data_IF_266274520361
#
_entry.id   IF_266274520361
#
_cell.length_a   1.000
_cell.length_b   1.000
_cell.length_c   1.000
_cell.angle_alpha   90.00
_cell.angle_beta   90.00
_cell.angle_gamma   90.00
#
_symmetry.space_group_name_H-M   'P 1'
#
loop_
_entity.id
_entity.type
_entity.pdbx_description
1 polymer ?
#
# COMPACT_ATOMS: atom_id res chain seq x y z
N UNK A 1 20.74 58.01 38.20
CA UNK A 1 21.08 57.81 37.21
C UNK A 1 21.91 56.26 36.99
N UNK A 2 21.13 55.26 36.63
CA UNK A 2 21.47 54.19 37.04
C UNK A 2 20.83 53.30 35.77
N UNK A 3 22.03 52.67 34.81
CA UNK A 3 22.27 51.18 34.33
C UNK A 3 20.89 50.97 33.22
N UNK A 4 20.41 50.82 31.91
CA UNK A 4 19.63 50.42 31.52
C UNK A 4 20.50 48.98 31.32
N UNK A 5 19.92 47.71 31.19
CA UNK A 5 19.66 46.53 31.09
C UNK A 5 19.93 46.01 30.40
N UNK A 6 21.20 44.86 29.43
CA UNK A 6 21.76 44.19 28.55
C UNK A 6 20.70 43.36 28.41
N UNK A 7 19.57 42.50 27.14
CA UNK A 7 19.85 41.23 27.18
C UNK A 7 20.08 40.53 25.92
N UNK A 8 21.22 40.19 25.97
CA UNK A 8 21.44 38.84 25.42
C UNK A 8 20.63 38.57 23.81
N UNK A 9 21.78 38.88 23.03
CA UNK A 9 21.76 38.73 21.19
C UNK A 9 21.99 36.98 21.26
N UNK A 10 22.31 36.63 22.11
CA UNK A 10 23.35 35.63 21.51
C UNK A 10 23.40 33.85 21.29
N UNK A 11 22.01 33.92 21.59
CA UNK A 11 21.08 32.58 21.60
C UNK A 11 20.19 32.09 19.93
N UNK A 12 20.04 33.18 19.59
CA UNK A 12 19.43 32.42 18.28
C UNK A 12 20.54 33.03 16.82
N UNK A 13 21.64 33.22 17.08
CA UNK A 13 23.01 33.31 16.11
C UNK A 13 23.36 31.83 16.24
N UNK A 14 23.64 30.92 16.77
CA UNK A 14 23.99 29.90 17.22
C UNK A 14 23.11 28.45 16.99
N UNK A 15 21.84 29.10 16.36
CA UNK A 15 21.14 27.81 15.97
C UNK A 15 20.46 28.18 14.67
N UNK A 16 20.74 29.33 13.90
CA UNK A 16 20.76 29.02 12.56
C UNK A 16 21.89 29.28 12.04
N UNK A 17 23.25 28.77 12.69
CA UNK A 17 24.28 28.82 11.90
C UNK A 17 24.71 27.19 12.15
N UNK A 18 23.88 26.49 13.13
CA UNK A 18 24.05 24.76 13.06
C UNK A 18 23.21 24.10 11.90
N UNK A 19 22.12 24.91 11.68
CA UNK A 19 21.10 24.43 10.48
C UNK A 19 21.81 24.33 9.40
N UNK A 20 22.86 25.29 8.56
CA UNK A 20 23.06 25.47 7.79
C UNK A 20 24.19 24.48 7.69
N UNK A 21 25.10 24.67 8.05
CA UNK A 21 26.16 23.48 8.25
C UNK A 21 25.90 21.69 8.58
N UNK A 22 24.76 21.29 8.78
CA UNK A 22 24.23 20.32 8.74
C UNK A 22 23.57 20.15 6.80
N UNK A 23 23.21 21.11 6.34
CA UNK A 23 22.55 21.07 4.87
C UNK A 23 23.61 20.94 4.03
N UNK A 24 25.16 21.67 4.07
CA UNK A 24 26.20 21.44 3.87
C UNK A 24 27.17 20.41 3.87
N UNK A 25 27.05 19.45 5.13
CA UNK A 25 27.89 18.01 4.96
C UNK A 25 27.26 17.03 4.54
N UNK A 26 25.75 17.29 4.36
CA UNK A 26 25.04 16.38 3.86
C UNK A 26 24.92 16.52 2.03
N UNK A 27 24.98 17.56 1.60
CA UNK A 27 24.99 17.83 0.49
C UNK A 27 26.69 17.16 -0.56
N UNK A 28 27.53 17.45 0.32
CA UNK A 28 29.30 17.41 -0.36
C UNK A 28 29.16 15.86 -0.35
N UNK A 29 28.82 14.88 0.50
CA UNK A 29 28.99 13.36 0.37
C UNK A 29 27.96 13.24 -0.21
N UNK A 30 26.68 13.40 -0.59
CA UNK A 30 25.66 12.80 -1.71
C UNK A 30 26.14 13.09 -2.60
N UNK A 31 26.59 14.31 -3.19
CA UNK A 31 27.02 14.60 -4.25
C UNK A 31 27.75 13.63 -5.45
N UNK A 32 28.86 13.06 -4.93
CA UNK A 32 29.54 12.39 -5.43
C UNK A 32 28.76 10.98 -5.65
N UNK A 33 28.22 10.41 -4.77
CA UNK A 33 27.42 9.55 -4.80
C UNK A 33 26.49 9.29 -6.11
N UNK A 34 25.58 10.73 -5.91
CA UNK A 34 24.47 10.81 -6.89
C UNK A 34 25.45 11.27 -8.61
N UNK A 35 26.81 11.12 -8.66
CA UNK A 35 27.24 11.51 -10.13
C UNK A 35 27.16 9.97 -10.44
N UNK A 36 27.77 9.16 -10.00
CA UNK A 36 28.14 7.71 -10.27
C UNK A 36 26.69 7.17 -10.68
N UNK A 37 25.25 7.14 -10.67
CA UNK A 37 24.19 6.96 -10.74
C UNK A 37 23.67 7.62 -11.96
N UNK A 38 24.41 7.25 -13.13
CA UNK A 38 24.09 7.22 -14.82
C UNK A 38 23.28 5.90 -15.18
N UNK A 39 23.04 4.94 -14.38
CA UNK A 39 21.93 4.38 -14.75
C UNK A 39 20.82 4.43 -13.88
N UNK A 40 20.00 4.43 -15.14
CA UNK A 40 18.62 4.30 -15.11
C UNK A 40 18.40 2.75 -13.89
N UNK A 41 17.77 3.13 -12.58
CA UNK A 41 17.49 1.93 -12.27
C UNK A 41 16.75 1.09 -12.42
N UNK A 42 17.09 -0.28 -12.98
CA UNK A 42 15.89 -1.00 -12.79
C UNK A 42 14.47 -0.94 -12.21
N UNK A 43 13.30 -1.07 -12.88
CA UNK A 43 12.36 -0.78 -12.59
C UNK A 43 12.05 -1.19 -10.87
N UNK A 44 12.39 -2.72 -10.72
CA UNK A 44 12.36 -3.23 -9.58
C UNK A 44 13.22 -2.55 -8.53
N UNK A 45 14.47 -1.87 -8.50
CA UNK A 45 15.20 -0.81 -7.79
C UNK A 45 14.61 0.00 -7.57
N UNK A 46 14.01 0.83 -8.61
CA UNK A 46 13.35 2.15 -8.61
C UNK A 46 12.27 1.85 -7.20
N UNK A 47 11.67 0.78 -6.86
CA UNK A 47 10.17 0.38 -6.16
C UNK A 47 10.90 -0.04 -4.67
N UNK A 48 12.15 -0.77 -4.85
CA UNK A 48 12.73 -1.05 -3.78
C UNK A 48 13.41 -0.04 -2.97
N UNK A 49 14.51 0.47 -3.71
CA UNK A 49 14.97 1.64 -3.47
C UNK A 49 13.97 3.04 -2.99
N UNK A 50 13.49 3.54 -3.68
CA UNK A 50 12.48 4.32 -3.18
C UNK A 50 11.28 4.31 -2.97
N UNK A 51 10.27 3.89 -3.61
CA UNK A 51 9.21 3.31 -3.35
C UNK A 51 8.80 3.16 -1.98
N UNK A 52 9.21 1.88 -1.82
CA UNK A 52 9.03 1.02 -0.11
C UNK A 52 9.88 2.04 0.77
N UNK A 53 11.00 2.32 0.78
CA UNK A 53 11.23 3.40 1.66
C UNK A 53 10.88 4.32 2.06
N UNK A 54 10.28 5.48 1.07
CA UNK A 54 9.40 6.56 1.09
C UNK A 54 7.97 6.05 1.77
N UNK A 55 7.33 5.00 1.51
CA UNK A 55 6.51 4.18 2.02
C UNK A 55 6.39 3.92 3.57
N UNK A 56 7.43 2.65 3.69
CA UNK A 56 7.68 2.63 5.24
C UNK A 56 8.20 3.49 6.10
N UNK A 57 8.86 4.36 5.26
CA UNK A 57 9.32 5.83 6.05
C UNK A 57 7.91 7.06 6.75
N UNK A 58 6.64 7.08 6.19
CA UNK A 58 5.75 7.44 6.12
C UNK A 58 4.89 6.78 7.21
N UNK A 59 4.93 5.44 6.86
CA UNK A 59 3.94 4.48 7.60
C UNK A 59 4.63 4.72 9.46
N UNK A 60 6.16 4.65 9.61
CA UNK A 60 6.66 4.79 10.90
C UNK A 60 6.54 6.16 11.42
N UNK A 61 5.98 6.86 10.71
CA UNK A 61 5.88 8.88 11.69
C UNK A 61 4.47 8.42 12.14
N UNK A 62 3.80 7.25 11.62
CA UNK A 62 1.94 7.32 12.34
C UNK A 62 2.18 6.24 13.08
N UNK A 63 3.25 5.37 13.57
CA UNK A 63 3.53 4.12 14.38
C UNK A 63 2.75 2.78 13.40
N UNK A 64 2.79 2.61 12.31
CA UNK A 64 2.45 1.84 11.21
C UNK A 64 3.85 1.00 10.67
N UNK A 65 4.08 -0.25 10.82
CA UNK A 65 5.26 -0.97 9.98
C UNK A 65 4.40 -1.59 8.65
N UNK A 66 5.03 -1.14 7.97
CA UNK A 66 5.38 -1.76 6.60
C UNK A 66 6.24 -3.37 6.66
N UNK A 67 5.32 -4.35 6.44
CA UNK A 67 5.88 -5.67 6.31
C UNK A 67 6.36 -6.06 4.83
N UNK A 68 7.64 -6.30 4.48
CA UNK A 68 7.51 -6.03 3.06
C UNK A 68 8.37 -7.44 2.60
N UNK A 69 8.11 -7.83 1.25
CA UNK A 69 8.55 -8.95 0.33
C UNK A 69 7.45 -10.09 0.59
N UNK A 70 7.00 -10.62 -0.60
CA UNK A 70 6.28 -12.20 -0.82
C UNK A 70 5.47 -11.94 0.52
N UNK A 71 4.51 -11.11 0.74
CA UNK A 71 3.69 -11.21 1.84
C UNK A 71 2.35 -12.28 1.86
N UNK A 72 2.04 -13.01 1.96
CA UNK A 72 0.52 -13.82 1.74
C UNK A 72 -0.58 -12.48 2.00
N UNK A 73 -1.21 -12.26 0.76
CA UNK A 73 -3.05 -11.79 1.33
C UNK A 73 -3.79 -12.61 1.74
N UNK A 74 -4.27 -12.69 3.22
CA UNK A 74 -5.02 -13.69 3.54
C UNK A 74 -6.51 -13.83 2.81
N UNK A 75 -7.23 -12.94 2.81
CA UNK A 75 -8.42 -13.17 2.20
C UNK A 75 -8.39 -13.52 1.03
N UNK A 76 -7.42 -13.40 0.03
CA UNK A 76 -6.85 -14.18 -1.63
C UNK A 76 -6.67 -15.35 -1.35
N UNK A 77 -5.76 -15.49 0.23
CA UNK A 77 -5.56 -17.25 0.64
C UNK A 77 -6.57 -18.41 0.85
N UNK A 78 -7.94 -17.32 1.59
CA UNK A 78 -9.17 -17.46 2.19
C UNK A 78 -10.29 -18.02 1.18
N UNK A 79 -9.96 -17.31 -0.12
CA UNK A 79 -10.96 -17.02 -0.90
C UNK A 79 -10.52 -18.19 -2.28
N UNK A 80 -9.27 -18.27 -1.94
CA UNK A 80 -8.86 -19.63 -3.27
C UNK A 80 -9.00 -20.86 -2.60
N UNK A 81 -9.03 -21.40 -1.27
CA UNK A 81 -9.61 -22.33 -0.43
C UNK A 81 -10.78 -22.35 -0.42
N UNK A 82 -11.72 -21.11 -0.37
CA UNK A 82 -13.18 -21.66 0.39
C UNK A 82 -14.32 -22.90 -0.89
N UNK A 83 -14.01 -23.72 0.00
CA UNK A 83 -14.58 -24.93 -1.32
C UNK A 83 -13.55 -25.87 -0.92
N UNK A 84 -12.71 -25.66 -0.50
CA UNK A 84 -11.46 -26.75 -0.89
C UNK A 84 -11.57 -27.93 0.15
N UNK A 85 -11.65 -29.24 -0.22
CA UNK A 85 -11.84 -30.25 1.34
C UNK A 85 -9.86 -30.35 1.86
N UNK A 86 -9.86 -29.83 3.15
CA UNK A 86 -8.10 -29.88 3.54
C UNK A 86 -7.98 -31.17 3.86
N UNK A 87 -8.64 -32.31 3.87
CA UNK A 87 -8.43 -33.89 3.68
C UNK A 87 -7.55 -34.07 2.33
N UNK A 88 -8.17 -33.50 1.21
CA UNK A 88 -8.31 -34.48 0.34
C UNK A 88 -7.66 -33.75 -1.39
N UNK A 89 -7.68 -32.01 -0.60
CA UNK A 89 -7.25 -30.90 -1.86
C UNK A 89 -5.83 -30.32 -0.89
N UNK A 90 -4.75 -30.39 -2.17
CA UNK A 90 -4.13 -29.32 -1.90
C UNK A 90 -4.17 -28.16 -1.66
N UNK A 91 -3.84 -27.30 -0.48
CA UNK A 91 -3.95 -26.15 0.03
C UNK A 91 -3.30 -24.90 -1.39
N UNK A 92 -4.05 -24.22 -1.99
CA UNK A 92 -3.42 -23.52 -3.18
C UNK A 92 -2.80 -22.04 -2.61
N UNK A 93 -1.98 -21.64 -2.85
CA UNK A 93 -1.14 -20.58 -2.13
C UNK A 93 -1.66 -18.86 -2.39
N UNK A 94 -2.05 -18.56 -1.52
CA UNK A 94 -2.81 -16.92 -1.46
C UNK A 94 -1.93 -16.37 -2.16
N UNK A 95 -2.66 -14.78 -2.78
CA UNK A 95 -1.69 -13.94 -3.67
C UNK A 95 -0.12 -13.17 -2.61
N UNK A 96 1.07 -13.36 -2.98
CA UNK A 96 1.67 -12.56 -2.79
C UNK A 96 1.67 -11.32 -2.75
N UNK A 97 1.90 -10.39 -1.96
CA UNK A 97 2.27 -8.81 -1.99
C UNK A 97 3.83 -8.61 -2.00
N UNK A 98 3.92 -7.38 -2.56
CA UNK A 98 5.39 -7.05 -2.44
C UNK A 98 5.19 -6.52 -0.96
N UNK A 99 4.58 -5.51 -0.40
CA UNK A 99 4.36 -5.10 1.02
C UNK A 99 2.87 -4.57 1.51
N UNK A 100 2.60 -5.01 2.79
CA UNK A 100 1.24 -5.03 3.84
C UNK A 100 1.67 -4.02 4.67
N UNK A 101 0.67 -3.62 5.51
CA UNK A 101 0.61 -2.95 6.26
C UNK A 101 -0.76 -3.43 7.51
N UNK A 102 -0.30 -3.78 8.54
CA UNK A 102 -1.14 -5.12 9.35
C UNK A 102 -1.45 -4.11 10.24
N UNK A 103 -2.45 -4.52 11.08
CA UNK A 103 -3.13 -3.81 12.75
C UNK A 103 -2.41 -4.72 14.09
N UNK A 104 -2.22 -4.31 14.80
CA UNK A 104 -1.53 -5.48 15.83
C UNK A 104 -1.96 -6.63 16.03
N UNK A 105 -3.54 -7.23 15.64
CA UNK A 105 -4.00 -7.95 15.45
C UNK A 105 -3.90 -8.61 14.23
N UNK A 106 -3.13 -8.02 13.45
CA UNK A 106 -2.87 -8.96 11.85
C UNK A 106 -4.07 -8.66 11.24
N UNK A 107 -4.76 -7.48 11.19
CA UNK A 107 -5.55 -7.10 10.05
C UNK A 107 -4.64 -6.51 9.04
N UNK A 108 -5.05 -7.22 7.62
CA UNK A 108 -4.27 -6.60 6.45
C UNK A 108 -4.52 -5.29 6.00
N UNK A 109 -4.69 -4.01 6.50
CA UNK A 109 -5.24 -2.98 5.57
C UNK A 109 -4.30 -2.23 4.80
N UNK A 110 -3.71 -2.51 4.29
CA UNK A 110 -2.82 -1.61 3.18
C UNK A 110 -2.44 -2.64 2.98
N UNK A 111 -2.59 -3.07 1.00
CA UNK A 111 -2.10 -4.30 0.05
C UNK A 111 -0.99 -3.23 -0.69
N UNK A 112 0.36 -3.52 -0.92
CA UNK A 112 1.08 -2.61 -1.82
C UNK A 112 1.72 -3.70 -3.15
N UNK A 113 1.72 -2.98 -4.33
CA UNK A 113 1.90 -4.36 -5.27
C UNK A 113 2.93 -2.99 -5.95
N UNK A 114 3.90 -3.70 -6.91
CA UNK A 114 4.31 -3.57 -8.14
C UNK A 114 3.73 -4.12 -9.55
N UNK A 115 3.34 -3.12 -10.07
CA UNK A 115 3.51 -3.44 -11.95
C UNK A 115 4.61 -3.45 -12.74
N UNK A 116 4.39 -3.70 -13.83
CA UNK A 116 5.69 -3.55 -14.66
C UNK A 116 5.81 -1.95 -14.90
N UNK A 117 6.62 -1.22 -14.61
CA UNK A 117 6.83 0.21 -14.76
C UNK A 117 6.95 0.53 -16.16
N UNK A 118 7.63 0.03 -17.15
CA UNK A 118 7.85 0.11 -18.59
C UNK A 118 7.29 -0.81 -19.53
N UNK A 119 6.94 -0.61 -20.60
CA UNK A 119 6.40 -1.32 -21.40
C UNK A 119 5.53 -2.69 -21.15
N UNK A 120 4.77 -2.20 -20.69
CA UNK A 120 3.34 -3.39 -20.17
C UNK A 120 2.32 -2.56 -20.99
N UNK A 121 1.52 -4.00 -22.00
CA UNK A 121 0.81 -3.25 -22.50
C UNK A 121 -0.50 -2.78 -21.86
N UNK A 122 -1.59 -2.20 -22.74
CA UNK A 122 -3.02 -1.44 -21.69
C UNK A 122 -3.50 -2.80 -20.83
N UNK A 123 -3.67 -3.93 -21.70
CA UNK A 123 -4.11 -4.97 -21.22
C UNK A 123 -3.68 -5.57 -19.54
N UNK A 124 -2.32 -5.66 -19.59
CA UNK A 124 -1.50 -5.72 -18.35
C UNK A 124 -1.66 -4.67 -17.36
N UNK A 125 -1.87 -3.35 -17.80
CA UNK A 125 -2.12 -2.47 -16.85
C UNK A 125 -3.65 -2.71 -16.06
N UNK A 126 -4.55 -2.81 -16.82
CA UNK A 126 -5.71 -3.14 -16.68
C UNK A 126 -5.96 -4.34 -15.66
N UNK A 127 -5.40 -5.53 -16.26
CA UNK A 127 -5.27 -6.64 -15.28
C UNK A 127 -4.53 -6.78 -14.06
N UNK A 128 -3.44 -5.94 -13.82
CA UNK A 128 -2.88 -5.79 -12.33
C UNK A 128 -3.90 -4.77 -11.45
N UNK A 129 -4.13 -3.99 -12.18
CA UNK A 129 -5.27 -3.23 -11.49
C UNK A 129 -6.16 -3.66 -10.87
N UNK A 130 -7.33 -4.19 -11.85
CA UNK A 130 -8.12 -5.40 -11.17
C UNK A 130 -7.79 -6.34 -10.33
N UNK A 131 -6.51 -7.13 -9.74
CA UNK A 131 -5.78 -7.86 -9.18
C UNK A 131 -6.33 -7.10 -7.60
N UNK A 132 -5.24 -6.54 -7.83
CA UNK A 132 -5.40 -5.19 -6.79
C UNK A 132 -6.70 -4.99 -6.18
N UNK A 133 -7.17 -4.38 -6.92
CA UNK A 133 -8.53 -4.27 -6.30
C UNK A 133 -9.30 -5.65 -5.96
N UNK A 134 -8.88 -6.55 -5.99
CA UNK A 134 -9.68 -7.81 -5.94
C UNK A 134 -8.59 -7.88 -4.72
N UNK A 135 -7.71 -7.79 -4.19
CA UNK A 135 -7.20 -8.02 -3.40
C UNK A 135 -7.55 -7.35 -2.35
N UNK A 136 -7.79 -6.39 -2.47
CA UNK A 136 -8.36 -5.37 -1.45
C UNK A 136 -9.75 -5.45 -1.15
N UNK A 137 -10.37 -5.81 -2.01
CA UNK A 137 -12.07 -6.35 -1.52
C UNK A 137 -11.73 -8.09 -1.14
N UNK A 138 -10.83 -8.67 -1.25
CA UNK A 138 -11.16 -10.42 -0.54
C UNK A 138 -10.01 -9.80 1.13
N UNK A 139 -9.27 -8.83 1.03
CA UNK A 139 -9.01 -8.44 2.66
C UNK A 139 -9.99 -7.52 3.28
N UNK A 140 -10.45 -6.51 2.87
CA UNK A 140 -12.04 -6.02 3.03
C UNK A 140 -13.01 -7.22 4.04
N UNK A 141 -13.52 -8.15 3.47
CA UNK A 141 -13.98 -9.35 3.82
C UNK A 141 -13.26 -10.07 4.66
N UNK A 142 -12.15 -10.40 5.00
CA UNK A 142 -11.21 -11.06 6.03
C UNK A 142 -11.56 -9.93 6.96
N UNK A 143 -11.34 -9.19 7.13
CA UNK A 143 -11.06 -7.91 8.18
C UNK A 143 -12.63 -7.93 8.57
N UNK A 144 -13.89 -7.98 8.28
CA UNK A 144 -14.88 -7.97 8.51
C UNK A 144 -15.27 -9.26 9.25
N UNK A 145 -14.29 -10.68 8.67
CA UNK A 145 -14.90 -11.69 9.44
C UNK A 145 -14.56 -11.81 10.29
N UNK A 146 -13.06 -11.72 10.49
CA UNK A 146 -12.18 -11.70 11.92
C UNK A 146 -12.47 -11.07 13.13
N UNK A 147 -12.91 -9.70 12.61
CA UNK A 147 -13.91 -8.47 13.41
C UNK A 147 -14.88 -9.26 14.09
N UNK A 148 -15.81 -10.15 13.10
CA UNK A 148 -17.04 -10.73 13.79
C UNK A 148 -16.97 -11.79 14.63
N UNK A 149 -15.85 -12.69 14.38
CA UNK A 149 -15.73 -13.96 14.65
C UNK A 149 -14.82 -13.43 16.48
N UNK A 150 -14.18 -12.27 16.53
CA UNK A 150 -13.91 -11.61 17.54
C UNK A 150 -14.98 -11.49 18.48
N UNK A 151 -16.30 -11.18 18.13
CA UNK A 151 -17.42 -10.59 18.35
C UNK A 151 -17.16 -8.94 18.73
N UNK A 152 -16.67 -8.22 17.69
CA UNK A 152 -16.52 -7.06 17.35
C UNK A 152 -17.19 -6.39 16.46
N UNK A 153 -17.95 -4.93 16.32
CA UNK A 153 -18.55 -4.67 15.60
C UNK A 153 -17.47 -3.73 14.52
N UNK A 154 -17.64 -4.26 13.19
CA UNK A 154 -16.55 -3.46 12.07
C UNK A 154 -17.10 -2.13 12.20
N UNK A 155 -16.09 -1.35 12.06
CA UNK A 155 -16.41 0.05 11.76
C UNK A 155 -17.31 0.59 10.52
N UNK A 156 -18.42 1.22 10.55
CA UNK A 156 -19.48 1.51 9.50
C UNK A 156 -18.62 2.32 8.30
N UNK A 157 -17.51 2.37 8.54
CA UNK A 157 -16.86 3.40 7.05
C UNK A 157 -15.45 2.35 7.18
N UNK A 158 -15.35 1.49 7.62
CA UNK A 158 -14.13 0.56 7.41
C UNK A 158 -13.57 0.19 6.25
N UNK A 159 -12.54 0.91 5.99
CA UNK A 159 -11.49 1.14 4.80
C UNK A 159 -10.29 0.00 4.77
N UNK A 160 -10.09 -0.60 3.54
CA UNK A 160 -8.91 -1.30 2.81
C UNK A 160 -8.28 -0.34 1.93
N UNK A 161 -6.92 -0.10 1.79
CA UNK A 161 -6.38 0.52 0.87
C UNK A 161 -5.26 -0.26 -0.03
N UNK A 162 -4.88 -0.09 -1.04
CA UNK A 162 -4.23 -0.25 -2.02
C UNK A 162 -3.45 0.72 -2.76
N UNK A 163 -1.73 0.36 -3.10
CA UNK A 163 -1.25 0.93 -3.55
C UNK A 163 -0.52 0.05 -4.56
N UNK A 164 -0.20 0.89 -6.27
CA UNK A 164 -0.03 0.48 -7.02
C UNK A 164 1.33 1.51 -7.81
N UNK A 165 2.75 0.87 -7.81
CA UNK A 165 3.13 1.72 -8.62
C UNK A 165 3.46 0.80 -10.43
N UNK A 166 2.91 1.80 -10.87
CA UNK A 166 2.45 1.57 -12.63
C UNK A 166 3.61 2.63 -13.20
N UNK A 167 4.31 2.52 -14.70
CA UNK A 167 5.15 3.49 -14.63
C UNK A 167 5.86 4.38 -13.88
N UNK A 168 5.93 5.30 -14.68
CA UNK A 168 6.27 6.20 -13.29
C UNK A 168 5.55 6.88 -12.13
N UNK A 169 4.22 6.70 -11.94
CA UNK A 169 3.09 6.65 -11.03
C UNK A 169 3.00 5.71 -10.02
N UNK A 170 2.43 6.50 -8.93
CA UNK A 170 2.04 5.50 -7.15
C UNK A 170 1.05 6.07 -7.83
N UNK A 171 -0.12 5.06 -7.23
CA UNK A 171 -1.76 5.44 -7.11
C UNK A 171 -1.98 4.46 -6.31
N UNK A 172 -2.77 5.88 -5.01
CA UNK A 172 -2.90 5.39 -3.92
C UNK A 172 -4.58 5.28 -3.74
N UNK A 173 -5.65 3.63 -3.80
CA UNK A 173 -6.28 3.04 -3.37
C UNK A 173 -7.18 3.09 -2.33
N UNK A 174 -8.81 3.36 -2.26
CA UNK A 174 -8.94 3.22 -0.97
C UNK A 174 -10.50 2.23 -1.53
N UNK A 175 -10.92 1.56 -0.36
CA UNK A 175 -11.90 0.38 -1.18
C UNK A 175 -12.81 -0.01 0.38
N UNK A 176 -14.38 0.67 -0.11
CA UNK A 176 -15.15 0.40 1.39
C UNK A 176 -16.39 -0.45 0.50
N UNK A 177 -17.26 -0.50 1.84
CA UNK A 177 -18.80 -1.49 1.08
C UNK A 177 -19.77 -0.30 1.58
N UNK A 178 -20.28 -0.28 0.42
CA UNK A 178 -21.99 0.04 1.27
C UNK A 178 -23.17 -0.63 -0.13
N UNK A 179 -23.24 -1.99 0.34
CA UNK A 179 -24.41 -2.50 -0.46
C UNK A 179 -23.35 -2.88 -2.00
N UNK A 180 -22.51 -2.11 -2.42
CA UNK A 180 -21.37 -2.82 -3.05
C UNK A 180 -20.09 -2.34 -2.28
N UNK A 181 -19.09 -3.12 -3.37
CA UNK A 181 -17.82 -2.67 -3.14
C UNK A 181 -17.27 -1.15 -4.18
N UNK A 182 -16.86 -0.13 -3.59
CA UNK A 182 -16.69 0.92 -4.28
C UNK A 182 -14.87 1.26 -4.02
N UNK A 183 -14.46 1.25 -5.00
CA UNK A 183 -12.78 1.64 -5.35
C UNK A 183 -12.83 3.00 -6.01
N UNK A 184 -11.66 3.59 -4.83
CA UNK A 184 -11.62 4.90 -4.85
C UNK A 184 -10.58 5.61 -5.39
N UNK A 185 -9.98 6.36 -6.57
CA UNK A 185 -8.46 6.90 -6.52
C UNK A 185 -8.42 7.91 -5.63
N UNK A 186 -7.33 7.89 -4.72
CA UNK A 186 -7.75 9.03 -3.57
C UNK A 186 -6.48 9.72 -4.48
N UNK A 187 -4.71 9.27 -4.73
CA UNK A 187 -4.22 10.35 -5.15
C UNK A 187 -3.12 9.60 -6.15
N UNK A 188 -2.83 10.61 -7.41
CA UNK A 188 -1.62 9.69 -8.00
C UNK A 188 -0.44 10.65 -8.01
N UNK A 189 0.73 10.30 -7.98
CA UNK A 189 2.32 10.62 -8.24
C UNK A 189 2.86 10.30 -8.91
N UNK A 190 4.11 11.13 -9.29
CA UNK A 190 4.92 10.70 -10.00
C UNK A 190 6.41 10.65 -8.88
N UNK A 191 6.70 9.00 -9.51
CA UNK A 191 8.05 8.70 -8.77
C UNK A 191 9.22 9.20 -9.40
N UNK A 192 9.49 9.88 -8.61
CA UNK A 192 11.52 10.73 -9.08
C UNK A 192 11.98 9.44 -9.57
N UNK A 193 12.44 9.17 -10.89
CA UNK A 193 13.44 8.07 -11.10
C UNK A 193 14.44 8.92 -12.32
N UNK A 194 14.47 9.63 -11.56
CA UNK A 194 15.72 10.48 -12.55
C UNK A 194 16.27 11.34 -11.98
N UNK A 195 17.52 12.30 -11.86
CA UNK A 195 17.58 13.66 -11.05
C UNK A 195 16.67 14.87 -11.32
N UNK A 196 16.50 15.24 -12.96
CA UNK A 196 15.69 16.09 -13.03
C UNK A 196 14.03 15.89 -12.52
N UNK A 197 13.90 14.80 -12.16
CA UNK A 197 12.28 14.55 -11.11
C UNK A 197 12.70 14.74 -9.91
N UNK A 198 13.43 13.83 -9.59
CA UNK A 198 14.22 14.18 -7.66
C UNK A 198 13.82 16.05 -7.29
N UNK A 199 14.78 16.48 -8.29
CA UNK A 199 14.65 18.28 -7.73
C UNK A 199 13.16 18.76 -7.94
N UNK A 200 12.63 18.51 -8.78
CA UNK A 200 11.26 18.95 -9.05
C UNK A 200 9.89 17.76 -8.51
N UNK A 201 9.93 16.74 -8.01
CA UNK A 201 8.76 15.93 -7.84
C UNK A 201 9.03 15.37 -6.08
N UNK A 202 10.31 15.35 -5.51
CA UNK A 202 10.79 14.28 -4.05
C UNK A 202 9.58 14.72 -3.06
N UNK A 203 9.30 16.33 -3.19
CA UNK A 203 8.78 16.69 -2.10
C UNK A 203 7.16 16.54 -1.92
N UNK A 204 6.78 16.40 -3.72
CA UNK A 204 5.14 16.11 -3.59
C UNK A 204 4.80 14.76 -3.12
N UNK A 205 5.91 13.71 -3.52
CA UNK A 205 6.31 12.18 -3.62
C UNK A 205 6.33 12.17 -2.22
N UNK A 206 6.82 12.56 -1.38
CA UNK A 206 7.06 12.14 0.40
C UNK A 206 5.85 12.81 0.67
N UNK A 207 5.54 13.73 0.12
CA UNK A 207 4.24 14.72 0.86
C UNK A 207 3.13 13.85 0.81
N UNK A 208 2.74 13.15 -0.12
CA UNK A 208 1.63 12.90 -0.27
C UNK A 208 1.81 10.89 -0.07
N UNK A 209 3.04 10.35 0.41
CA UNK A 209 2.93 9.16 1.14
C UNK A 209 2.80 9.70 2.18
N UNK A 210 3.21 10.38 3.12
CA UNK A 210 2.74 11.09 4.49
C UNK A 210 1.41 11.45 4.76
N UNK A 211 0.55 12.14 3.77
CA UNK A 211 -0.73 12.61 3.72
C UNK A 211 -1.17 10.88 3.80
N UNK A 212 -1.22 9.96 3.02
CA UNK A 212 -1.69 8.46 2.78
C UNK A 212 -1.44 7.96 4.09
N UNK A 213 -0.13 7.74 4.52
CA UNK A 213 -0.09 7.14 6.34
C UNK A 213 -0.79 7.52 7.52
N UNK A 214 -1.01 9.39 7.61
CA UNK A 214 -1.68 9.74 7.75
C UNK A 214 -2.90 9.82 8.09
N UNK A 215 -3.97 9.30 6.78
CA UNK A 215 -5.29 8.82 6.48
C UNK A 215 -5.19 7.54 7.07
N UNK A 216 -4.46 6.31 6.77
CA UNK A 216 -3.91 4.74 7.46
C UNK A 216 -4.34 5.01 8.88
N UNK A 217 -3.68 5.63 9.51
CA UNK A 217 -3.89 5.81 10.84
C UNK A 217 -4.85 6.08 11.64
N UNK A 218 -5.45 7.46 10.85
CA UNK A 218 -7.12 8.03 10.90
C UNK A 218 -8.10 6.68 10.71
N UNK A 219 -7.87 6.04 10.01
CA UNK A 219 -8.73 4.89 10.00
C UNK A 219 -8.90 3.75 10.62
N UNK A 220 -7.33 3.37 11.16
CA UNK A 220 -6.78 2.56 12.48
C UNK A 220 -7.62 3.04 13.25
N UNK A 221 -6.80 3.93 14.24
CA UNK A 221 -7.90 4.25 15.25
C UNK A 221 -9.40 4.01 15.63
N UNK A 222 -10.06 4.11 14.50
CA UNK A 222 -11.52 3.30 14.41
C UNK A 222 -11.86 2.05 14.67
N UNK A 223 -10.56 0.91 14.97
CA UNK A 223 -10.51 -0.21 15.37
C UNK A 223 -10.12 -0.15 17.22
N UNK A 224 -9.65 0.91 17.74
CA UNK A 224 -9.49 1.35 18.59
C UNK A 224 -10.70 1.63 19.83
N UNK A 225 -11.26 1.79 19.20
CA UNK A 225 -12.73 1.93 19.71
C UNK A 225 -14.24 1.05 19.26
N UNK A 226 -13.39 -0.63 19.29
CA UNK A 226 -14.63 -1.12 18.70
C UNK A 226 -15.79 -1.62 19.42
N UNK A 227 -16.73 -1.42 19.35
CA UNK A 227 -18.05 -2.46 20.00
C UNK A 227 -18.08 -3.46 19.90
N UNK A 228 -18.58 -3.87 21.29
CA UNK A 228 -18.44 -5.57 21.51
C UNK A 228 -20.06 -5.95 20.45
N UNK A 229 -19.97 -7.07 19.68
CA UNK A 229 -20.93 -7.18 19.08
C UNK A 229 -22.38 -8.80 20.01
N UNK A 230 -23.61 -8.03 19.69
CA UNK A 230 -23.90 -9.33 20.59
C UNK A 230 -24.80 -10.62 19.83
N UNK A 231 -24.70 -11.70 20.04
CA UNK A 231 -25.34 -13.01 19.77
C UNK A 231 -25.84 -12.86 18.44
N UNK A 232 -26.69 -12.55 18.80
CA UNK A 232 -27.81 -12.04 17.75
C UNK A 232 -27.60 -11.34 16.16
N UNK A 233 -26.49 -10.28 16.71
CA UNK A 233 -25.98 -9.77 15.23
C UNK A 233 -24.65 -10.27 14.86
N UNK A 234 -23.82 -10.82 15.67
CA UNK A 234 -23.51 -11.54 15.20
C UNK A 234 -23.89 -13.14 14.27
N UNK A 235 -24.82 -13.40 14.31
CA UNK A 235 -25.27 -14.45 13.43
C UNK A 235 -25.87 -13.39 12.52
N UNK A 236 -26.49 -12.50 12.50
CA UNK A 236 -26.99 -11.85 11.32
C UNK A 236 -25.45 -11.12 10.48
N UNK A 237 -24.41 -10.62 10.99
CA UNK A 237 -23.58 -10.31 9.93
C UNK A 237 -22.86 -12.14 9.77
N UNK A 238 -22.63 -12.56 9.82
CA UNK A 238 -22.24 -13.85 9.38
C UNK A 238 -22.81 -14.72 7.83
N UNK A 239 -24.42 -14.23 8.07
CA UNK A 239 -25.34 -14.49 7.29
C UNK A 239 -24.52 -13.50 6.22
N UNK A 240 -24.76 -11.94 6.67
CA UNK A 240 -24.25 -11.09 5.81
C UNK A 240 -23.12 -11.52 4.75
N UNK A 241 -22.14 -11.42 5.76
CA UNK A 241 -20.58 -11.93 4.85
C UNK A 241 -21.02 -13.41 4.10
N UNK A 242 -21.46 -14.44 4.60
CA UNK A 242 -21.48 -15.69 3.52
C UNK A 242 -22.25 -14.59 2.25
N UNK A 243 -23.15 -14.30 2.30
CA UNK A 243 -23.69 -13.77 1.21
C UNK A 243 -23.19 -12.96 0.12
N UNK A 244 -22.02 -12.67 0.79
CA UNK A 244 -20.80 -11.78 -0.17
C UNK A 244 -20.26 -12.80 -1.46
N UNK A 245 -20.71 -12.83 -2.42
CA UNK A 245 -20.17 -13.46 -3.62
C UNK A 245 -19.02 -13.37 -3.97
N UNK A 246 -18.35 -14.58 -3.74
CA UNK A 246 -16.80 -15.07 -4.39
C UNK A 246 -16.63 -14.46 -5.44
N UNK A 247 -15.34 -13.66 -5.79
CA UNK A 247 -15.36 -13.52 -7.64
C UNK A 247 -13.74 -14.31 -7.80
N UNK A 248 -14.30 -15.66 -8.17
CA UNK A 248 -12.97 -16.80 -8.68
C UNK A 248 -12.52 -15.60 -9.87
N UNK A 249 -12.96 -15.38 -10.98
CA UNK A 249 -12.56 -15.06 -12.26
C UNK A 249 -12.13 -13.72 -12.64
N UNK A 250 -10.46 -13.94 -12.57
CA UNK A 250 -9.81 -12.54 -13.30
C UNK A 250 -10.46 -12.68 -15.06
N UNK A 251 -10.22 -11.74 -15.54
CA UNK A 251 -11.02 -11.56 -16.94
C UNK A 251 -9.29 -12.93 -17.81
N UNK A 252 -9.71 -13.48 -18.26
CA UNK A 252 -8.97 -14.31 -18.78
C UNK A 252 -8.31 -14.05 -19.42
N UNK A 253 -7.14 -14.20 -20.21
CA UNK A 253 -6.12 -13.64 -20.76
C UNK A 253 -6.82 -14.58 -22.59
N UNK A 254 -7.58 -14.03 -24.02
CA UNK A 254 -7.72 -15.29 -24.88
C UNK A 254 -6.52 -16.20 -24.80
N UNK A 255 -6.76 -17.28 -24.77
CA UNK A 255 -5.50 -18.80 -25.13
C UNK A 255 -5.22 -18.44 -26.43
N UNK A 256 -3.96 -17.82 -26.45
CA UNK A 256 -3.36 -18.08 -27.61
C UNK A 256 -3.55 -19.37 -28.65
N UNK A 257 -4.56 -19.45 -29.21
CA UNK A 257 -5.00 -20.89 -29.92
C UNK A 257 -3.37 -21.01 -30.63
N UNK A 258 -2.55 -22.26 -30.00
CA UNK A 258 -1.60 -22.88 -30.87
C UNK A 258 -1.95 -22.82 -32.22
N UNK A 259 -0.76 -21.73 -32.98
CA UNK A 259 -0.30 -21.90 -34.22
C UNK A 259 -0.10 -23.65 -34.88
N UNK A 260 -1.27 -24.31 -35.14
CA UNK A 260 -1.34 -25.93 -35.48
C UNK A 260 0.26 -25.41 -36.77
N UNK A 261 1.14 -26.13 -36.69
CA UNK A 261 2.04 -26.14 -37.80
C UNK A 261 1.53 -26.88 -38.66
N UNK A 262 0.86 -26.72 -39.77
CA UNK A 262 0.05 -27.75 -40.94
C UNK A 262 2.10 -28.07 -41.50
N UNK A 263 1.57 -29.65 -41.02
CA UNK A 263 2.57 -30.13 -41.58
C UNK A 263 2.20 -30.49 -42.99
N UNK A 264 3.78 -30.48 -43.56
CA UNK A 264 3.12 -30.73 -45.58
C UNK A 264 2.85 -31.50 -45.98
N UNK A 265 1.97 -31.50 -47.07
CA UNK A 265 1.50 -32.47 -47.93
C UNK A 265 1.76 -31.84 -49.62
#
# INVERSE_FOLDING_TARGET
MGKIGTMSLSKELLFVTLSTRIKWKASTILLPLMIQILVVPNERQTFADLVLPALDGAMAMVNLALRRFEVTVYGSATRQNSGRNPFTERHAPGHQADAVVETAEGLQLVIVESAKLTGASEEKIAQDHFKLARATRDSWVEVVRELVADNKRPPSNLTVFGVQAFGTELVFLAMDFKGCFRLYDLATVRIPNSFPTIKKNMSRFLSTCVGFARLIAYKRHEFDTLQDLSSINRRTCNRAIANIKVTSTTPTKPVKSGKRKLADE
#
